data_IF_895442451687
#
_entry.id   IF_895442451687
#
_cell.length_a   1.000
_cell.length_b   1.000
_cell.length_c   1.000
_cell.angle_alpha   90.00
_cell.angle_beta   90.00
_cell.angle_gamma   90.00
#
_symmetry.space_group_name_H-M   'P 1'
#
loop_
_entity.id
_entity.type
_entity.pdbx_description
1 polymer ?
#
# COMPACT_ATOMS: atom_id res chain seq x y z
N UNK A 1 39.55 -33.41 18.03
CA UNK A 1 38.84 -32.24 17.76
C UNK A 1 38.33 -32.41 16.47
N UNK A 2 38.70 -32.96 15.47
CA UNK A 2 38.26 -33.39 14.29
C UNK A 2 36.77 -33.63 14.43
N UNK A 3 36.27 -34.08 14.62
CA UNK A 3 34.42 -35.14 14.70
C UNK A 3 34.13 -33.82 14.90
N UNK A 4 34.16 -33.01 15.84
CA UNK A 4 33.12 -32.18 16.19
C UNK A 4 33.05 -30.73 15.30
N UNK A 5 34.11 -30.97 14.46
CA UNK A 5 34.32 -29.82 13.38
C UNK A 5 33.40 -30.57 12.27
N UNK A 6 33.58 -31.57 11.91
CA UNK A 6 32.73 -32.15 11.05
C UNK A 6 31.02 -31.77 11.18
N UNK A 7 30.79 -32.43 12.63
CA UNK A 7 29.35 -31.71 12.74
C UNK A 7 28.85 -30.65 12.63
N UNK A 8 29.90 -29.38 13.25
CA UNK A 8 29.30 -28.27 12.66
C UNK A 8 28.86 -27.78 11.59
N UNK A 9 30.27 -28.57 10.58
CA UNK A 9 30.08 -28.04 9.06
C UNK A 9 28.71 -28.89 8.42
N UNK A 10 28.45 -29.84 8.83
CA UNK A 10 27.10 -30.53 8.65
C UNK A 10 25.92 -29.56 8.79
N UNK A 11 25.62 -29.05 10.26
CA UNK A 11 24.65 -28.65 10.49
C UNK A 11 24.88 -27.01 9.53
N UNK A 12 25.93 -26.44 9.30
CA UNK A 12 25.77 -25.35 8.69
C UNK A 12 25.22 -25.44 6.93
N UNK A 13 25.85 -26.55 6.57
CA UNK A 13 25.45 -26.75 5.25
C UNK A 13 24.14 -26.95 5.38
N UNK A 14 23.17 -27.69 6.34
CA UNK A 14 22.39 -27.94 6.24
C UNK A 14 21.05 -26.98 6.57
N UNK A 15 21.35 -26.15 7.30
CA UNK A 15 20.74 -24.75 7.48
C UNK A 15 20.73 -24.08 6.16
N UNK A 16 21.75 -23.46 5.75
CA UNK A 16 21.66 -23.25 4.20
C UNK A 16 21.38 -23.51 2.90
N UNK A 17 21.07 -24.95 2.87
CA UNK A 17 19.86 -25.46 2.27
C UNK A 17 18.59 -25.44 2.65
N UNK A 18 18.19 -25.58 3.97
CA UNK A 18 16.92 -25.38 4.20
C UNK A 18 16.65 -23.63 4.11
N UNK A 19 17.00 -22.66 4.13
CA UNK A 19 17.05 -21.30 4.13
C UNK A 19 16.41 -20.97 2.46
N UNK A 20 17.22 -21.49 1.69
CA UNK A 20 17.14 -21.25 -0.16
C UNK A 20 15.75 -22.14 -0.86
N UNK A 21 14.70 -22.68 0.68
CA UNK A 21 13.68 -23.30 0.21
C UNK A 21 12.17 -22.30 0.25
N UNK A 22 12.56 -21.31 0.22
CA UNK A 22 10.99 -20.56 0.77
C UNK A 22 10.72 -19.66 -0.18
N UNK A 23 11.29 -19.71 -1.29
CA UNK A 23 10.48 -18.72 -2.62
C UNK A 23 10.10 -20.17 -3.61
N UNK A 24 9.12 -20.42 -2.99
CA UNK A 24 8.16 -21.44 -4.26
C UNK A 24 6.71 -21.03 -4.08
N UNK A 25 5.93 -19.79 -4.17
CA UNK A 25 4.59 -19.72 -4.14
C UNK A 25 4.59 -19.78 -5.83
N UNK A 26 3.57 -21.24 -5.91
CA UNK A 26 2.94 -21.62 -6.95
C UNK A 26 1.66 -20.45 -7.23
N UNK A 27 2.20 -19.25 -7.83
CA UNK A 27 0.21 -18.49 -7.98
C UNK A 27 -0.10 -19.16 -9.32
N UNK A 28 -0.88 -20.47 -8.73
CA UNK A 28 -1.73 -21.40 -10.06
C UNK A 28 -2.83 -19.99 -10.86
N UNK A 29 -2.33 -20.23 -12.12
CA UNK A 29 -3.54 -19.49 -12.67
C UNK A 29 -5.08 -19.97 -12.38
N UNK A 30 -5.76 -19.28 -12.01
CA UNK A 30 -6.89 -19.59 -11.77
C UNK A 30 -8.55 -18.83 -13.21
N UNK A 31 -8.97 -19.90 -13.32
CA UNK A 31 -9.54 -19.33 -14.51
C UNK A 31 -10.79 -18.08 -13.57
N UNK A 32 -10.62 -17.06 -14.53
CA UNK A 32 -11.17 -15.71 -14.10
C UNK A 32 -12.64 -16.04 -13.47
N UNK A 33 -12.81 -16.29 -12.23
CA UNK A 33 -14.30 -16.06 -12.14
C UNK A 33 -13.86 -14.32 -11.14
N UNK A 34 -15.15 -13.28 -10.81
CA UNK A 34 -14.69 -12.36 -10.79
C UNK A 34 -14.67 -12.19 -9.10
N UNK A 35 -13.33 -12.20 -8.63
CA UNK A 35 -13.38 -12.23 -6.85
C UNK A 35 -13.37 -10.71 -6.65
N UNK A 36 -14.60 -11.08 -5.78
CA UNK A 36 -15.41 -9.71 -5.44
C UNK A 36 -14.46 -8.12 -4.51
N UNK A 37 -12.96 -8.61 -4.10
CA UNK A 37 -12.13 -8.31 -3.56
C UNK A 37 -11.49 -7.16 -4.83
N UNK A 38 -12.01 -7.08 -5.92
CA UNK A 38 -11.51 -6.24 -7.12
C UNK A 38 -12.46 -4.66 -7.10
N UNK A 39 -13.66 -5.09 -6.45
CA UNK A 39 -14.59 -3.95 -6.37
C UNK A 39 -13.63 -2.62 -5.30
N UNK A 40 -12.92 -2.85 -4.34
CA UNK A 40 -12.42 -1.92 -3.31
C UNK A 40 -11.74 -1.27 -3.99
N UNK A 41 -10.28 -1.81 -5.05
CA UNK A 41 -9.23 -0.89 -5.74
C UNK A 41 -10.19 0.04 -7.38
N UNK A 42 -11.49 0.17 -7.23
CA UNK A 42 -11.78 0.04 -8.67
C UNK A 42 -12.88 1.56 -8.59
N UNK A 43 -13.29 1.87 -7.35
CA UNK A 43 -13.59 3.43 -7.08
C UNK A 43 -12.12 3.92 -7.60
N UNK A 44 -11.88 3.76 -8.65
CA UNK A 44 -11.29 5.37 -9.26
C UNK A 44 -11.87 6.54 -8.92
N UNK A 45 -12.23 6.77 -7.83
CA UNK A 45 -13.09 7.95 -7.22
C UNK A 45 -12.76 9.18 -8.20
N UNK A 46 -13.31 9.29 -9.49
CA UNK A 46 -12.99 10.45 -10.18
C UNK A 46 -13.25 11.88 -9.70
N UNK A 47 -11.93 12.17 -8.95
CA UNK A 47 -12.65 13.26 -8.31
C UNK A 47 -12.12 14.49 -9.13
N UNK A 48 -13.31 15.29 -9.04
CA UNK A 48 -13.69 16.67 -9.99
C UNK A 48 -13.82 17.79 -8.91
N UNK A 49 -13.30 18.98 -9.52
CA UNK A 49 -13.37 20.41 -9.19
C UNK A 49 -14.87 20.57 -9.72
N UNK A 50 -15.43 20.65 -8.49
CA UNK A 50 -17.05 20.64 -8.78
C UNK A 50 -17.27 22.22 -7.43
N UNK A 51 -16.16 22.67 -7.12
CA UNK A 51 -16.51 24.22 -6.26
C UNK A 51 -16.31 23.59 -4.84
N UNK A 52 -16.24 22.48 -4.67
CA UNK A 52 -15.53 22.53 -2.44
C UNK A 52 -14.55 22.97 -2.47
N UNK A 53 -14.51 23.46 -1.73
CA UNK A 53 -13.08 24.95 -0.72
C UNK A 53 -12.67 24.23 0.88
N UNK A 54 -13.62 23.24 0.42
CA UNK A 54 -13.54 23.22 2.64
C UNK A 54 -13.75 21.35 2.76
N UNK A 55 -12.49 21.17 4.23
CA UNK A 55 -12.69 19.82 4.56
C UNK A 55 -14.16 19.43 4.65
N UNK A 56 -14.78 19.89 5.21
CA UNK A 56 -16.09 19.41 5.71
C UNK A 56 -17.17 18.97 4.50
N UNK A 57 -16.21 19.07 3.26
CA UNK A 57 -16.93 18.74 1.93
C UNK A 57 -16.14 17.63 1.36
N UNK A 58 -15.56 17.48 1.71
CA UNK A 58 -14.42 16.48 1.43
C UNK A 58 -15.01 14.46 2.14
N UNK A 59 -14.63 13.58 1.27
CA UNK A 59 -15.43 12.07 2.18
C UNK A 59 -14.06 11.68 2.52
N UNK A 60 -13.22 12.26 1.99
CA UNK A 60 -11.15 10.93 2.15
C UNK A 60 -10.36 12.24 2.09
N UNK A 61 -9.33 11.76 2.84
CA UNK A 61 -7.89 12.28 2.45
C UNK A 61 -7.48 12.29 1.41
N UNK A 62 -7.63 11.60 0.62
CA UNK A 62 -7.05 11.54 -0.58
C UNK A 62 -7.70 11.93 -1.83
N UNK A 63 -9.42 12.15 -1.56
CA UNK A 63 -10.21 13.50 -2.24
C UNK A 63 -9.76 14.72 -2.09
N UNK A 64 -9.53 15.18 -0.19
CA UNK A 64 -9.12 16.92 -0.03
C UNK A 64 -7.55 16.89 -1.10
N UNK A 65 -6.95 15.71 -1.08
CA UNK A 65 -5.33 15.90 -1.39
C UNK A 65 -5.40 16.10 -2.85
N UNK A 66 -6.18 15.46 -3.76
CA UNK A 66 -6.47 15.62 -5.01
C UNK A 66 -6.97 17.40 -5.59
N UNK A 67 -8.08 17.71 -4.06
CA UNK A 67 -8.56 19.37 -4.65
C UNK A 67 -7.82 20.07 -4.24
N UNK A 68 -6.57 19.96 -3.25
CA UNK A 68 -5.74 20.65 -2.93
C UNK A 68 -4.23 21.06 -4.21
N UNK A 69 -4.59 19.72 -4.89
CA UNK A 69 -3.25 19.64 -5.96
C UNK A 69 -3.57 19.90 -7.61
N UNK A 70 -5.20 19.77 -7.19
CA UNK A 70 -6.18 20.18 -8.98
C UNK A 70 -6.83 21.09 -9.04
N UNK A 71 -7.28 21.34 -7.97
CA UNK A 71 -8.64 22.70 -7.77
C UNK A 71 -8.14 23.98 -7.49
N UNK A 72 -8.73 25.27 -8.16
CA UNK A 72 -8.01 26.13 -7.70
C UNK A 72 -9.43 26.75 -6.31
N UNK A 73 -8.46 27.96 -5.71
CA UNK A 73 -9.41 28.32 -4.92
C UNK A 73 -9.35 27.48 -3.35
N UNK A 74 -9.10 26.38 -3.10
CA UNK A 74 -9.34 25.19 -1.91
C UNK A 74 -8.50 25.86 -0.66
N UNK A 75 -8.90 25.77 0.16
CA UNK A 75 -8.96 26.64 1.99
C UNK A 75 -9.23 25.03 2.71
N UNK A 76 -8.47 24.19 2.51
CA UNK A 76 -8.49 23.25 3.00
C UNK A 76 -7.20 22.88 4.07
N UNK A 77 -5.67 23.16 3.20
CA UNK A 77 -4.11 23.47 3.95
C UNK A 77 -4.62 24.91 4.61
N UNK A 78 -4.67 24.53 6.08
CA UNK A 78 -4.37 26.31 6.54
C UNK A 78 -2.89 26.96 6.91
N UNK A 79 -2.10 25.68 7.26
CA UNK A 79 -0.66 26.02 7.39
C UNK A 79 0.24 26.46 6.23
N UNK A 80 -0.54 26.08 5.12
CA UNK A 80 0.23 25.92 3.75
C UNK A 80 1.60 24.70 3.78
N UNK A 81 1.12 23.67 4.49
CA UNK A 81 2.50 22.35 4.61
C UNK A 81 2.07 21.60 3.75
N UNK A 82 1.35 21.52 2.86
CA UNK A 82 0.67 20.53 1.73
C UNK A 82 -0.10 19.38 2.15
N UNK A 83 -0.75 19.62 3.30
CA UNK A 83 -1.22 18.53 3.79
C UNK A 83 -2.64 19.24 4.17
N UNK A 84 -3.59 19.04 3.22
CA UNK A 84 -5.19 18.89 3.67
C UNK A 84 -5.89 18.01 4.85
N UNK A 85 -6.67 18.76 5.50
CA UNK A 85 -7.63 18.57 6.33
C UNK A 85 -6.92 17.44 7.69
N UNK A 86 -6.01 18.04 7.81
CA UNK A 86 -5.47 17.07 9.08
C UNK A 86 -5.83 17.10 10.34
N UNK A 87 -7.07 17.81 10.83
CA UNK A 87 -8.18 17.65 11.88
C UNK A 87 -9.38 16.95 11.86
N UNK A 88 -9.60 16.68 11.20
CA UNK A 88 -10.58 15.69 9.88
C UNK A 88 -10.28 14.25 9.90
N UNK A 89 -9.13 14.16 8.81
CA UNK A 89 -8.50 12.63 8.43
C UNK A 89 -7.03 12.35 9.09
#
# INVERSE_FOLDING_TARGET
>A
MSKKLLLLLAVLIGAFIYSKNDQNVEVLPQPALPTQETLIQADRFSFRCDGRQHCSQMTSYEEAKFFLENCPNTKMDGDNDGIPCERQF
#
